data_IF_282693581816
#
_entry.id   IF_282693581816
#
_cell.length_a   1.000
_cell.length_b   1.000
_cell.length_c   1.000
_cell.angle_alpha   90.00
_cell.angle_beta   90.00
_cell.angle_gamma   90.00
#
_symmetry.space_group_name_H-M   'P 1'
#
loop_
_entity.id
_entity.type
_entity.pdbx_description
1 polymer ?
#
# COMPACT_ATOMS: atom_id res chain seq x y z
N UNK A 1 -18.76 -6.82 -16.36
CA UNK A 1 -18.66 -6.49 -14.68
C UNK A 1 -19.87 -5.34 -14.02
N UNK A 2 -20.70 -5.73 -13.37
CA UNK A 2 -21.83 -4.71 -12.92
C UNK A 2 -20.58 -3.19 -12.18
N UNK A 3 -21.19 -2.08 -12.55
CA UNK A 3 -20.93 -1.22 -12.19
C UNK A 3 -20.91 -0.99 -10.55
N UNK A 4 -21.44 -1.13 -9.81
CA UNK A 4 -21.64 -1.54 -8.49
C UNK A 4 -20.57 -2.50 -7.58
N UNK A 5 -20.37 -3.53 -8.73
CA UNK A 5 -19.33 -4.39 -8.19
C UNK A 5 -17.57 -3.25 -7.86
N UNK A 6 -17.49 -2.44 -8.87
CA UNK A 6 -16.04 -1.85 -9.21
C UNK A 6 -16.22 -1.04 -8.02
N UNK A 7 -17.36 -0.28 -7.87
CA UNK A 7 -17.16 0.38 -6.93
C UNK A 7 -16.59 0.21 -5.19
N UNK A 8 -17.38 -1.02 -4.95
CA UNK A 8 -17.11 -1.95 -4.02
C UNK A 8 -15.69 -2.02 -3.87
N UNK A 9 -15.64 -2.99 -4.92
CA UNK A 9 -13.65 -2.75 -4.91
C UNK A 9 -13.23 -2.12 -4.53
N UNK A 10 -13.73 -0.58 -5.00
CA UNK A 10 -13.07 0.33 -4.93
C UNK A 10 -13.10 0.90 -3.59
N UNK A 11 -13.80 1.21 -2.92
CA UNK A 11 -14.00 1.56 -1.67
C UNK A 11 -13.18 0.49 -0.09
N UNK A 12 -13.21 -0.65 -0.68
CA UNK A 12 -13.26 -1.78 0.24
C UNK A 12 -11.46 -1.53 -0.52
N UNK A 13 -10.51 -1.25 -1.16
CA UNK A 13 -9.37 -1.04 -1.38
C UNK A 13 -8.88 0.66 -0.76
N UNK A 14 -9.63 1.37 -0.66
CA UNK A 14 -9.33 2.21 0.22
C UNK A 14 -9.57 2.28 1.65
N UNK A 15 -10.40 1.80 2.03
CA UNK A 15 -10.52 1.37 3.65
C UNK A 15 -9.13 0.45 4.07
N UNK A 16 -9.00 -0.58 2.67
CA UNK A 16 -7.56 -1.46 3.57
C UNK A 16 -6.23 -0.42 3.24
N UNK A 17 -6.16 0.38 2.90
CA UNK A 17 -5.27 1.29 2.30
C UNK A 17 -4.94 2.41 3.27
N UNK A 18 -5.97 2.67 3.83
CA UNK A 18 -6.12 4.04 4.71
C UNK A 18 -5.54 3.21 6.08
N UNK A 19 -6.25 1.82 6.19
CA UNK A 19 -5.62 1.04 7.16
C UNK A 19 -3.86 0.46 7.26
N UNK A 20 -3.84 -0.01 5.79
CA UNK A 20 -2.50 -1.05 5.99
C UNK A 20 -1.71 -0.15 5.31
N UNK A 21 -1.64 0.44 4.29
CA UNK A 21 -0.67 1.86 3.70
C UNK A 21 -0.30 2.92 4.43
N UNK A 22 -1.52 3.39 5.23
CA UNK A 22 -1.65 4.67 5.93
C UNK A 22 -1.29 4.47 6.87
N UNK A 23 -1.92 4.34 8.27
CA UNK A 23 -1.43 3.96 9.77
C UNK A 23 -0.79 2.86 9.86
N UNK A 24 -0.20 2.10 9.31
CA UNK A 24 1.10 0.75 9.73
C UNK A 24 2.34 1.19 8.60
N UNK A 25 2.23 2.19 7.89
CA UNK A 25 3.52 3.20 6.76
C UNK A 25 3.53 4.18 7.97
N UNK A 26 2.63 5.13 8.61
CA UNK A 26 3.31 6.03 9.80
C UNK A 26 3.74 5.05 10.63
N UNK A 27 3.08 3.97 11.26
CA UNK A 27 4.29 3.14 12.29
C UNK A 27 5.26 3.17 12.05
N UNK A 28 5.60 2.61 10.70
CA UNK A 28 7.14 2.16 10.20
C UNK A 28 7.80 3.83 10.14
N UNK A 29 7.51 4.66 9.77
CA UNK A 29 8.33 5.96 9.74
C UNK A 29 8.26 6.89 11.07
N UNK A 30 7.45 6.12 12.18
CA UNK A 30 7.63 6.78 13.41
C UNK A 30 8.76 6.11 14.29
N UNK A 31 8.81 4.40 13.97
CA UNK A 31 9.57 3.61 14.40
C UNK A 31 11.38 4.07 14.28
N UNK A 32 11.44 4.43 12.37
CA UNK A 32 12.60 4.31 11.49
C UNK A 32 12.79 5.75 12.25
N UNK A 33 11.88 6.80 12.70
CA UNK A 33 12.35 7.57 13.41
C UNK A 33 13.27 7.83 14.53
N UNK A 34 12.48 6.93 15.62
CA UNK A 34 13.39 6.80 17.06
C UNK A 34 14.53 6.00 16.62
N UNK A 35 14.55 5.31 15.40
CA UNK A 35 16.27 4.60 15.38
C UNK A 35 16.88 5.68 14.76
N UNK A 36 16.71 6.23 14.39
CA UNK A 36 17.56 7.56 13.24
C UNK A 36 17.87 8.65 14.56
N UNK A 37 17.28 8.54 16.04
CA UNK A 37 17.68 9.69 16.96
C UNK A 37 16.74 10.85 16.79
N UNK A 38 16.18 11.01 15.84
CA UNK A 38 15.17 12.01 15.69
C UNK A 38 13.73 11.80 16.62
N UNK A 39 13.39 12.92 16.41
CA UNK A 39 12.23 13.03 17.23
C UNK A 39 10.74 13.34 16.02
N UNK A 40 9.97 12.39 16.44
CA UNK A 40 9.24 11.84 15.21
C UNK A 40 7.81 13.08 15.83
N UNK A 41 7.46 14.37 14.24
CA UNK A 41 6.52 14.69 14.89
C UNK A 41 5.42 14.35 14.38
N UNK A 42 4.99 14.31 15.37
CA UNK A 42 3.48 13.42 15.85
C UNK A 42 2.22 14.74 15.45
N UNK A 43 2.46 15.09 14.18
CA UNK A 43 0.96 15.96 13.80
C UNK A 43 0.19 15.57 13.71
N UNK A 44 -1.15 15.54 14.38
CA UNK A 44 -2.41 15.37 13.70
C UNK A 44 -2.88 15.49 11.52
N UNK A 45 -2.13 16.63 11.60
CA UNK A 45 -1.92 17.05 9.92
C UNK A 45 -0.89 16.11 8.98
N UNK A 46 0.43 15.39 9.75
CA UNK A 46 1.16 14.29 8.78
C UNK A 46 0.71 13.39 9.25
N UNK A 47 -0.20 12.52 10.26
CA UNK A 47 -1.33 11.31 10.12
C UNK A 47 -2.26 11.72 9.03
N UNK A 48 -3.30 12.21 9.09
CA UNK A 48 -4.36 12.72 7.88
C UNK A 48 -3.62 12.83 6.52
N UNK A 49 -3.06 12.83 6.50
CA UNK A 49 -2.26 13.71 5.30
C UNK A 49 -1.41 12.40 4.57
N UNK A 50 -1.32 11.41 5.46
CA UNK A 50 -0.35 9.74 4.91
C UNK A 50 -1.50 9.15 5.08
N UNK A 51 -2.72 8.90 6.03
CA UNK A 51 -4.20 8.33 5.57
C UNK A 51 -4.62 8.67 4.47
N UNK A 52 -5.11 9.52 4.23
CA UNK A 52 -5.56 10.51 2.80
C UNK A 52 -4.80 9.81 1.55
N UNK A 53 -3.40 9.59 1.73
CA UNK A 53 -2.34 8.80 0.71
C UNK A 53 -3.03 7.49 0.79
N UNK A 54 -2.53 6.81 1.04
CA UNK A 54 -3.43 5.45 1.96
C UNK A 54 -4.53 4.89 1.08
N UNK A 55 -5.35 6.05 1.93
CA UNK A 55 -6.98 6.34 0.75
C UNK A 55 -6.80 5.75 -0.87
N UNK A 56 -6.26 6.82 -1.48
CA UNK A 56 -6.24 6.86 -2.64
C UNK A 56 -5.33 6.05 -3.76
N UNK A 57 -3.92 5.44 -2.70
CA UNK A 57 -3.31 4.03 -3.08
C UNK A 57 -4.52 3.25 -2.83
N UNK A 58 -4.65 3.39 -2.11
CA UNK A 58 -5.93 1.35 -1.90
C UNK A 58 -6.72 1.85 -2.99
N UNK A 59 -7.50 3.02 -3.21
CA UNK A 59 -8.35 3.09 -4.34
C UNK A 59 -7.64 2.30 -5.33
N UNK A 60 -6.66 3.15 -5.89
CA UNK A 60 -5.77 2.66 -7.11
C UNK A 60 -6.17 1.11 -6.82
N UNK A 61 -4.94 0.79 -5.80
CA UNK A 61 -4.61 -0.83 -5.93
C UNK A 61 -5.95 -1.31 -6.13
N UNK A 62 -7.12 -1.34 -5.73
CA UNK A 62 -8.24 -1.84 -5.64
C UNK A 62 -8.53 -2.19 -7.37
N UNK A 63 -8.68 -0.86 -7.86
CA UNK A 63 -8.49 -0.79 -9.59
C UNK A 63 -7.71 -1.87 -10.16
N UNK A 64 -6.34 -1.42 -9.60
CA UNK A 64 -5.68 -2.44 -10.44
C UNK A 64 -5.59 -3.93 -10.20
N UNK A 65 -6.13 -4.29 -8.74
CA UNK A 65 -6.66 -5.48 -8.96
C UNK A 65 -7.65 -6.50 -9.70
N UNK A 66 -8.42 -5.56 -9.95
CA UNK A 66 -9.73 -5.81 -10.86
C UNK A 66 -8.70 -5.71 -12.09
N UNK A 67 -8.49 -5.33 -13.05
CA UNK A 67 -7.73 -4.78 -14.14
C UNK A 67 -6.79 -6.52 -14.22
N UNK A 68 -5.71 -6.82 -13.23
CA UNK A 68 -5.18 -7.34 -13.23
C UNK A 68 -5.63 -8.99 -13.52
N UNK A 69 -6.45 -8.95 -12.36
CA UNK A 69 -7.40 -10.75 -12.42
C UNK A 69 -8.19 -10.87 -13.60
N UNK A 70 -8.72 -9.56 -14.27
CA UNK A 70 -9.19 -9.75 -15.82
C UNK A 70 -8.60 -10.19 -16.41
N UNK A 71 -6.90 -9.49 -16.52
CA UNK A 71 -6.34 -10.16 -17.61
C UNK A 71 -5.44 -11.32 -17.65
N UNK A 72 -5.26 -11.83 -15.98
CA UNK A 72 -4.24 -12.65 -16.10
C UNK A 72 -4.58 -13.66 -15.20
N UNK A 73 -6.16 -14.10 -14.97
CA UNK A 73 -6.49 -15.03 -14.18
C UNK A 73 -6.06 -15.37 -12.98
N UNK A 74 -5.26 -14.69 -12.13
CA UNK A 74 -4.05 -14.89 -11.29
C UNK A 74 -5.55 -14.48 -9.56
N UNK A 75 -6.15 -15.61 -9.37
CA UNK A 75 -6.54 -16.25 -8.42
C UNK A 75 -5.28 -16.59 -6.98
N UNK A 76 -6.22 -15.95 -5.93
CA UNK A 76 -5.55 -16.73 -4.83
C UNK A 76 -4.41 -15.62 -4.14
N UNK A 77 -3.75 -16.15 -2.85
CA UNK A 77 -2.49 -15.20 -2.52
C UNK A 77 -1.73 -14.24 -3.30
N UNK A 78 -0.85 -14.94 -4.03
CA UNK A 78 -0.07 -14.60 -5.33
C UNK A 78 -0.73 -13.75 -5.87
N UNK A 79 -1.58 -13.32 -6.45
CA UNK A 79 -2.18 -12.11 -7.47
C UNK A 79 -2.32 -11.27 -6.13
N UNK A 80 -3.00 -11.32 -5.00
CA UNK A 80 -2.02 -10.24 -4.00
C UNK A 80 -0.91 -9.95 -3.95
N UNK A 81 -0.19 -10.52 -3.36
CA UNK A 81 1.39 -10.41 -3.56
C UNK A 81 1.71 -9.38 -4.78
N UNK A 82 1.38 -10.37 -6.10
CA UNK A 82 1.77 -9.34 -7.62
C UNK A 82 1.14 -7.91 -7.29
N UNK A 83 -0.05 -7.67 -7.09
CA UNK A 83 0.00 -6.53 -7.18
C UNK A 83 0.67 -5.97 -6.04
N UNK A 84 0.53 -6.11 -4.78
CA UNK A 84 1.57 -5.52 -3.71
C UNK A 84 2.75 -5.14 -3.93
N UNK A 85 3.39 -6.12 -4.44
CA UNK A 85 4.89 -5.86 -5.33
C UNK A 85 4.67 -4.54 -6.22
N UNK A 86 3.80 -5.02 -7.41
CA UNK A 86 3.66 -3.91 -8.68
C UNK A 86 3.53 -2.18 -8.02
N UNK A 87 2.50 -2.28 -7.09
CA UNK A 87 2.24 -0.88 -6.48
C UNK A 87 3.67 -0.17 -5.26
N UNK A 88 4.04 -1.08 -5.30
CA UNK A 88 5.39 -0.96 -4.36
C UNK A 88 6.38 -0.26 -5.44
N UNK A 89 6.28 -0.86 -6.86
CA UNK A 89 7.28 -0.85 -7.60
C UNK A 89 7.25 0.38 -7.94
N UNK A 90 5.45 0.66 -8.31
CA UNK A 90 5.15 2.03 -8.71
C UNK A 90 5.26 3.63 -7.84
N UNK A 91 5.08 3.27 -6.56
CA UNK A 91 5.69 3.73 -5.64
C UNK A 91 7.00 4.27 -5.41
N UNK A 92 7.92 3.23 -5.06
CA UNK A 92 9.15 3.72 -5.88
C UNK A 92 9.89 4.25 -6.82
N UNK A 93 8.92 3.83 -7.84
CA UNK A 93 9.38 4.41 -9.21
C UNK A 93 9.08 6.25 -9.13
N UNK A 94 7.78 6.37 -8.39
CA UNK A 94 7.41 7.18 -8.55
C UNK A 94 8.34 8.78 -7.24
N UNK A 95 9.20 7.56 -6.26
CA UNK A 95 9.65 8.29 -5.52
C UNK A 95 11.28 8.75 -5.82
N UNK A 96 12.03 7.41 -6.73
CA UNK A 96 13.02 7.92 -7.74
C UNK A 96 13.19 8.69 -8.35
N UNK A 97 12.08 8.87 -9.12
CA UNK A 97 11.23 10.06 -10.05
C UNK A 97 11.52 11.98 -9.16
N UNK A 98 11.11 11.24 -8.36
CA UNK A 98 10.79 13.08 -7.67
C UNK A 98 12.82 13.43 -6.76
N UNK A 99 13.47 12.05 -7.07
CA UNK A 99 15.05 12.55 -6.45
C UNK A 99 14.99 12.15 -5.12
N UNK A 100 13.86 11.37 -4.37
CA UNK A 100 13.69 11.34 -2.40
C UNK A 100 14.46 10.15 -2.05
N UNK A 101 15.33 9.70 -2.68
CA UNK A 101 16.25 8.50 -2.41
C UNK A 101 17.75 9.19 -1.96
N UNK A 102 17.59 9.57 -0.67
CA UNK A 102 18.53 9.63 -0.05
C UNK A 102 19.47 8.63 0.19
N UNK A 103 20.45 8.24 -0.62
CA UNK A 103 21.42 7.10 -0.51
C UNK A 103 22.52 7.06 0.54
N UNK A 104 22.50 8.40 0.97
CA UNK A 104 23.50 8.32 2.46
C UNK A 104 23.16 7.91 3.76
N UNK A 105 22.05 7.19 3.59
CA UNK A 105 21.57 6.51 5.09
C UNK A 105 21.15 4.86 4.35
N UNK A 106 22.40 4.25 3.63
CA UNK A 106 22.20 2.51 3.30
C UNK A 106 21.19 2.18 4.23
N UNK A 107 21.50 1.55 5.35
CA UNK A 107 21.02 0.46 6.22
C UNK A 107 19.18 0.93 6.68
N UNK A 108 19.43 2.13 6.67
CA UNK A 108 18.11 2.67 7.28
C UNK A 108 17.39 2.49 6.40
N UNK A 109 17.92 2.76 4.97
CA UNK A 109 17.09 2.45 3.52
C UNK A 109 16.65 1.47 3.20
N UNK A 110 17.20 0.71 3.33
CA UNK A 110 16.70 -0.84 3.36
C UNK A 110 15.76 -1.47 4.42
N UNK A 111 15.73 -0.98 5.17
CA UNK A 111 14.81 -1.17 6.22
C UNK A 111 13.31 -0.48 6.38
N UNK A 112 12.93 0.68 5.51
CA UNK A 112 12.28 1.28 5.13
C UNK A 112 11.93 0.99 3.88
N UNK A 113 12.75 0.37 2.93
CA UNK A 113 12.28 -0.34 1.42
C UNK A 113 11.54 -1.72 1.96
N UNK A 114 11.96 -2.07 2.42
CA UNK A 114 11.70 -3.85 2.80
C UNK A 114 10.54 -3.89 4.06
N UNK A 115 10.24 -3.18 4.74
CA UNK A 115 8.78 -2.91 5.64
C UNK A 115 7.70 -2.26 5.02
N UNK A 116 7.96 -1.17 3.72
CA UNK A 116 7.57 -0.48 2.91
C UNK A 116 6.59 -1.93 2.04
N UNK A 117 7.46 -2.29 1.29
CA UNK A 117 7.55 -3.90 0.46
C UNK A 117 6.49 -4.39 1.03
N UNK A 118 6.83 -5.38 2.59
CA UNK A 118 5.95 -6.14 3.17
C UNK A 118 5.16 -5.32 3.45
N UNK A 119 4.19 -4.27 4.13
CA UNK A 119 3.26 -3.08 4.08
C UNK A 119 2.25 -3.41 2.52
N UNK A 120 2.99 -3.16 1.75
CA UNK A 120 2.00 -3.28 0.52
C UNK A 120 1.77 -4.50 -0.15
N UNK A 121 3.08 -6.00 -0.12
CA UNK A 121 2.29 -6.83 -0.09
C UNK A 121 1.14 -7.41 0.83
N UNK A 122 0.80 -6.87 1.90
CA UNK A 122 -0.10 -7.55 3.07
C UNK A 122 -1.11 -7.01 2.95
N UNK A 123 -1.37 -5.34 2.21
CA UNK A 123 -2.40 -4.82 1.59
C UNK A 123 -3.15 -5.60 0.57
N UNK A 124 -1.85 -6.04 -0.76
CA UNK A 124 -2.82 -6.99 -1.71
C UNK A 124 -2.72 -8.30 -1.63
N UNK A 125 -2.25 -9.21 -0.97
CA UNK A 125 -3.25 -10.41 -0.05
C UNK A 125 -4.37 -10.19 0.31
N UNK A 126 -4.29 -9.02 1.66
CA UNK A 126 -5.55 -9.02 2.39
C UNK A 126 -6.67 -8.41 1.36
N UNK A 127 -6.59 -7.11 0.02
CA UNK A 127 -7.68 -7.31 -0.50
C UNK A 127 -7.93 -8.44 -1.52
N UNK A 128 -6.82 -9.17 -1.92
CA UNK A 128 -7.62 -10.13 -2.82
C UNK A 128 -8.55 -11.14 -1.65
N UNK A 129 -7.89 -11.35 -0.52
CA UNK A 129 -8.64 -11.84 0.49
C UNK A 129 -9.56 -11.88 0.43
N UNK A 130 -10.31 -10.16 0.91
CA UNK A 130 -11.70 -9.92 0.75
C UNK A 130 -12.66 -10.00 -0.25
N UNK A 131 -11.97 -9.56 -1.37
CA UNK A 131 -12.48 -10.12 -2.78
C UNK A 131 -12.93 -11.26 -3.13
N UNK A 132 -11.82 -12.07 -2.99
CA UNK A 132 -12.48 -13.44 -2.98
C UNK A 132 -13.35 -13.97 -2.30
N UNK A 133 -13.67 -13.62 -1.02
CA UNK A 133 -14.93 -13.92 -0.04
C UNK A 133 -16.08 -13.19 -0.42
N UNK A 134 -16.24 -11.74 -0.91
CA UNK A 134 -17.25 -11.38 -1.38
C UNK A 134 -17.97 -12.20 -2.65
N UNK A 135 -17.19 -12.48 -3.40
CA UNK A 135 -17.56 -13.55 -4.70
C UNK A 135 -17.69 -14.78 -4.13
N UNK A 136 -17.68 -15.62 -3.36
CA UNK A 136 -18.33 -16.62 -2.92
C UNK A 136 -19.40 -16.35 -1.85
N UNK A 137 -19.81 -15.34 -1.08
CA UNK A 137 -21.07 -14.75 -0.99
C UNK A 137 -22.17 -14.78 -1.75
#
# INVERSE_FOLDING_TARGET
MRLHTVFFIMILGAAMGALIIGLLGRVVMVVVALAAAHNPNLSLNGILLVLLLGTFLGAIGGLVLLLTRSIFHLTGMAGGAVIGVLLFVLTCLITLLRGGLDTSRGPLLLVTLGSALLIFILYGVALNGMVTRLEKS
#
